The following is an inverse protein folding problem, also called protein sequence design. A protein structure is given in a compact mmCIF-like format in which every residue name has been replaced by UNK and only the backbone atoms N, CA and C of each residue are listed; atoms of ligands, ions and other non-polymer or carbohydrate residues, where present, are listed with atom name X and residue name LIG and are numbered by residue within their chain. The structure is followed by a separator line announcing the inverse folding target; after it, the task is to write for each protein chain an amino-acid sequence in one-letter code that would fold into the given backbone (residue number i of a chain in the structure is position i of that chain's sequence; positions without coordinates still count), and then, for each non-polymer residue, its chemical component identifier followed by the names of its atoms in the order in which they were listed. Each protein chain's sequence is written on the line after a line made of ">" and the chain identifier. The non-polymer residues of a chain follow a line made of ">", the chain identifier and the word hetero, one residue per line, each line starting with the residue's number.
data_IF_327794515804
#
_entry.id   IF_327794515804
#
_cell.length_a   1.000
_cell.length_b   1.000
_cell.length_c   1.000
_cell.angle_alpha   90.00
_cell.angle_beta   90.00
_cell.angle_gamma   90.00
#
_symmetry.space_group_name_H-M   'P 1'
#
loop_
_entity.id
_entity.type
_entity.pdbx_description
1 polymer ?
#
# COMPACT_ATOMS: atom_id res chain seq x y z
N UNK A 1 -17.04 -12.30 0.11
CA UNK A 1 -16.54 -11.77 -0.96
C UNK A 1 -15.10 -11.32 -1.29
N UNK A 2 -14.15 -11.96 -1.90
CA UNK A 2 -12.62 -11.39 -2.38
C UNK A 2 -12.26 -10.06 -3.66
N UNK A 3 -12.45 -8.83 -3.04
CA UNK A 3 -12.26 -8.04 -4.00
C UNK A 3 -11.20 -8.36 -4.28
N UNK A 4 -10.31 -8.22 -5.52
CA UNK A 4 -9.36 -8.01 -6.54
C UNK A 4 -9.38 -6.87 -7.78
N UNK A 5 -8.13 -6.16 -7.50
CA UNK A 5 -8.18 -5.27 -8.37
C UNK A 5 -6.69 -5.43 -9.39
N UNK A 6 -6.93 -5.22 -10.52
CA UNK A 6 -5.79 -5.27 -11.66
C UNK A 6 -5.88 -4.02 -12.45
N UNK A 7 -5.41 -3.18 -12.43
CA UNK A 7 -4.94 -2.03 -13.53
C UNK A 7 -3.56 -2.06 -13.85
N UNK A 8 -2.94 -0.76 -14.61
CA UNK A 8 -1.97 -0.68 -14.59
C UNK A 8 -1.50 0.66 -14.59
N UNK A 9 -2.63 1.96 -14.45
CA UNK A 9 -2.76 3.26 -14.66
C UNK A 9 -3.34 3.68 -13.45
N UNK A 10 -3.54 3.72 -12.30
CA UNK A 10 -4.16 3.69 -11.21
C UNK A 10 -3.44 4.97 -10.61
N UNK A 11 -4.79 6.30 -10.52
CA UNK A 11 -3.38 7.26 -9.91
C UNK A 11 -3.76 7.43 -8.07
N UNK A 12 -5.11 7.35 -8.08
CA UNK A 12 -5.13 7.74 -6.53
C UNK A 12 -6.47 6.60 -6.50
N UNK A 13 -6.41 6.15 -5.42
CA UNK A 13 -7.36 5.60 -4.61
C UNK A 13 -7.53 6.07 -3.41
N UNK A 14 -8.73 6.60 -2.84
CA UNK A 14 -8.88 7.26 -1.59
C UNK A 14 -9.26 6.22 -0.17
N UNK A 15 -10.08 5.09 -0.72
CA UNK A 15 -9.84 3.90 0.34
C UNK A 15 -10.03 2.38 -0.58
N UNK A 16 -9.07 1.36 -0.02
CA UNK A 16 -9.61 0.10 -0.76
C UNK A 16 -9.71 -0.96 0.10
N UNK A 17 -10.98 -1.39 0.16
CA UNK A 17 -11.31 -2.83 1.47
C UNK A 17 -11.38 -3.91 0.20
N UNK A 18 -10.45 -5.12 0.59
CA UNK A 18 -10.40 -5.84 -0.39
C UNK A 18 -8.96 -6.46 -0.58
N UNK A 19 -9.17 -8.19 -1.01
CA UNK A 19 -7.75 -9.26 -0.75
C UNK A 19 -6.75 -8.59 -1.41
N UNK A 20 -7.07 -7.95 -2.81
CA UNK A 20 -5.58 -7.95 -3.59
C UNK A 20 -5.45 -6.67 -4.12
N UNK A 21 -5.16 -5.48 -4.18
CA UNK A 21 -4.65 -4.64 -5.07
C UNK A 21 -3.34 -4.76 -6.16
N UNK A 22 -3.16 -4.84 -7.24
CA UNK A 22 -2.09 -4.57 -8.17
C UNK A 22 -1.99 -3.47 -9.25
N UNK A 23 -1.48 -2.89 -9.01
CA UNK A 23 -1.26 -1.48 -10.03
C UNK A 23 0.28 -1.33 -10.34
N UNK A 24 0.64 -0.83 -11.36
CA UNK A 24 1.81 -0.49 -11.81
C UNK A 24 2.44 0.70 -12.10
N UNK A 25 1.33 1.96 -11.54
CA UNK A 25 1.39 3.20 -11.85
C UNK A 25 0.85 4.14 -10.87
N UNK A 26 0.71 3.59 -9.36
CA UNK A 26 -0.37 4.25 -8.40
C UNK A 26 0.45 5.26 -8.08
N UNK A 27 -0.12 6.29 -7.36
CA UNK A 27 0.62 7.19 -6.87
C UNK A 27 0.85 7.24 -5.50
N UNK A 28 -0.97 7.58 -5.37
CA UNK A 28 -1.55 7.79 -3.81
C UNK A 28 -2.97 6.88 -3.69
N UNK A 29 -2.24 5.58 -2.30
CA UNK A 29 -4.20 5.53 -1.66
C UNK A 29 -3.68 5.77 -0.07
N UNK A 30 -4.99 6.52 -0.06
CA UNK A 30 -5.05 6.97 1.44
C UNK A 30 -5.37 5.89 2.44
N UNK A 31 -6.20 4.83 2.17
CA UNK A 31 -6.32 3.79 3.08
C UNK A 31 -6.34 2.39 2.34
N UNK A 32 -5.68 1.55 2.85
CA UNK A 32 -5.42 0.39 2.04
C UNK A 32 -6.12 -0.59 3.24
N UNK A 33 -6.91 -1.37 3.33
CA UNK A 33 -7.32 -2.59 4.09
C UNK A 33 -7.63 -3.70 3.06
N UNK A 34 -6.55 -5.01 3.67
CA UNK A 34 -6.35 -5.76 2.41
C UNK A 34 -5.28 -6.87 3.16
N UNK A 35 -4.70 -7.84 2.43
CA UNK A 35 -4.00 -8.96 2.24
C UNK A 35 -2.55 -8.55 1.42
N UNK A 36 -2.66 -8.09 0.37
CA UNK A 36 -1.53 -7.82 -0.56
C UNK A 36 -1.66 -6.61 -1.46
N UNK A 37 -0.68 -5.43 -1.22
CA UNK A 37 -1.18 -5.02 -2.01
C UNK A 37 0.97 -4.69 -2.76
N UNK A 38 0.26 -4.62 -4.22
CA UNK A 38 2.00 -4.75 -4.64
C UNK A 38 1.27 -3.96 -6.06
N UNK A 39 2.81 -2.97 -5.93
CA UNK A 39 2.89 -1.52 -6.72
C UNK A 39 4.26 -1.56 -7.52
N UNK A 40 4.59 -1.21 -8.76
CA UNK A 40 6.22 -0.77 -8.55
C UNK A 40 6.50 0.74 -8.78
N UNK A 41 5.27 1.75 -8.27
CA UNK A 41 5.43 3.14 -8.72
C UNK A 41 4.91 3.91 -7.67
N UNK A 42 4.32 3.62 -6.58
CA UNK A 42 3.56 3.86 -5.42
C UNK A 42 4.26 4.94 -4.43
N UNK A 43 3.46 6.18 -4.62
CA UNK A 43 4.62 7.14 -3.72
C UNK A 43 4.09 7.26 -2.44
N UNK A 44 2.80 7.25 -2.08
CA UNK A 44 2.41 7.72 -0.94
C UNK A 44 1.15 6.28 -0.51
N UNK A 45 1.61 5.81 0.99
CA UNK A 45 0.25 5.47 1.37
C UNK A 45 0.35 6.08 3.04
N UNK A 46 -1.12 6.55 3.30
CA UNK A 46 -1.26 7.37 4.20
C UNK A 46 -1.92 5.98 5.57
N UNK A 47 -2.17 5.46 5.39
CA UNK A 47 -2.53 3.79 6.67
C UNK A 47 -2.61 2.73 5.49
N UNK A 48 -1.96 1.29 5.93
CA UNK A 48 -1.63 0.56 4.94
C UNK A 48 -2.07 -1.05 6.54
N UNK A 49 -3.16 -1.35 6.50
CA UNK A 49 -3.62 -2.10 7.30
C UNK A 49 -3.61 -3.78 6.03
N UNK A 50 -2.74 -4.72 6.16
CA UNK A 50 -2.35 -5.87 5.92
C UNK A 50 -0.88 -6.75 6.01
N UNK A 51 -1.08 -7.55 5.31
CA UNK A 51 0.26 -8.72 5.33
C UNK A 51 1.66 -8.25 4.56
N UNK A 52 1.09 -8.03 3.28
CA UNK A 52 2.12 -7.93 2.53
C UNK A 52 1.80 -6.81 1.64
N UNK A 53 3.40 -5.83 1.76
CA UNK A 53 3.03 -4.91 1.04
C UNK A 53 4.38 -4.69 0.36
N UNK A 54 4.42 -4.83 -1.07
CA UNK A 54 5.62 -4.95 -2.27
C UNK A 54 5.40 -3.69 -3.13
N UNK A 55 6.72 -2.94 -2.84
CA UNK A 55 6.56 -1.67 -3.56
C UNK A 55 8.08 -1.30 -4.14
N UNK A 56 8.82 -1.20 -5.49
CA UNK A 56 9.69 -0.94 -5.13
C UNK A 56 10.48 0.93 -5.22
N UNK A 57 9.37 1.80 -5.22
CA UNK A 57 9.39 3.17 -5.01
C UNK A 57 8.92 3.67 -4.12
N UNK A 58 8.83 3.10 -3.01
CA UNK A 58 7.43 3.55 -2.00
C UNK A 58 8.46 4.90 -1.31
N UNK A 59 7.96 6.21 -1.18
CA UNK A 59 8.91 7.19 -0.60
C UNK A 59 8.03 7.38 0.83
N UNK A 60 6.75 7.09 1.16
CA UNK A 60 5.98 7.40 2.30
C UNK A 60 5.20 6.40 2.75
N UNK A 61 4.77 5.67 3.80
CA UNK A 61 3.96 4.95 4.39
C UNK A 61 3.68 5.95 6.04
N UNK A 62 2.60 6.16 6.60
CA UNK A 62 2.71 6.79 7.63
C UNK A 62 1.87 6.60 8.87
N UNK A 63 1.49 5.16 8.31
CA UNK A 63 0.83 4.10 9.49
C UNK A 63 1.11 3.04 8.68
N UNK A 64 1.56 1.71 9.80
CA UNK A 64 1.37 0.59 8.59
C UNK A 64 0.76 -0.52 10.36
N UNK A 65 -0.56 -0.75 10.38
CA UNK A 65 -1.33 -1.71 10.96
C UNK A 65 -1.06 -3.14 10.34
N UNK A 66 -0.10 -4.36 10.57
CA UNK A 66 -0.02 -5.42 10.48
C UNK A 66 0.90 -6.39 11.11
N UNK A 67 0.71 -7.82 10.86
CA UNK A 67 1.85 -8.83 11.06
C UNK A 67 3.06 -8.65 10.03
N UNK A 68 3.78 -7.14 10.16
CA UNK A 68 4.51 -7.50 8.55
C UNK A 68 5.59 -7.55 8.77
N UNK A 69 6.22 -9.30 8.94
CA UNK A 69 7.20 -9.93 9.21
C UNK A 69 8.75 -9.56 7.99
N UNK A 70 7.93 -9.27 6.67
CA UNK A 70 8.79 -9.34 5.69
C UNK A 70 8.57 -7.71 4.77
N UNK A 71 9.81 -6.99 5.72
CA UNK A 71 9.57 -5.91 4.90
C UNK A 71 10.64 -5.37 4.33
N UNK A 72 11.46 -6.16 3.44
CA UNK A 72 13.04 -5.85 2.88
C UNK A 72 13.13 -4.14 2.94
N UNK A 73 12.28 -3.20 2.67
CA UNK A 73 12.61 -1.78 2.67
C UNK A 73 11.46 -0.93 3.40
N UNK A 74 10.63 -0.88 4.51
CA UNK A 74 9.74 -0.26 4.69
C UNK A 74 10.60 1.05 5.74
N UNK A 75 10.95 2.07 5.17
CA UNK A 75 10.74 3.39 5.80
C UNK A 75 9.56 4.05 6.35
N UNK A 76 9.82 3.98 7.50
CA UNK A 76 8.32 4.30 8.55
C UNK A 76 8.87 5.80 8.31
N UNK A 77 8.25 6.84 8.64
CA UNK A 77 8.24 8.36 9.00
C UNK A 77 8.25 7.89 10.47
N UNK A 78 9.17 8.92 11.07
CA UNK A 78 9.21 8.64 12.76
C UNK A 78 7.83 9.71 13.05
N UNK A 79 6.78 9.36 13.74
CA UNK A 79 6.33 10.68 14.02
C UNK A 79 6.63 11.84 14.97
N UNK A 80 6.93 13.08 14.46
CA UNK A 80 7.00 13.64 15.15
C UNK A 80 5.85 14.35 16.42
N UNK A 81 6.23 14.26 17.10
CA UNK A 81 5.23 15.32 18.40
C UNK A 81 5.43 16.06 18.71
#
# INVERSE_FOLDING_TARGET
>A
MSVTIKDDRLRTIATFDGKTLKDDRLRTIATFDGKTLKDDRLRTIATFDGKTLKDDRLRTIATVNGNNRKADRLRTRPKFY
#
